data_IF_557061672516
#
_entry.id   IF_557061672516
#
_cell.length_a   1.000
_cell.length_b   1.000
_cell.length_c   1.000
_cell.angle_alpha   90.00
_cell.angle_beta   90.00
_cell.angle_gamma   90.00
#
_symmetry.space_group_name_H-M   'P 1'
#
loop_
_entity.id
_entity.type
_entity.pdbx_description
1 polymer ?
#
# COMPACT_ATOMS: atom_id res chain seq x y z
N UNK A 1 48.30 64.08 9.40
CA UNK A 1 46.85 63.24 9.94
C UNK A 1 46.73 62.29 9.81
N UNK A 2 46.99 61.68 10.00
CA UNK A 2 46.51 59.63 9.59
C UNK A 2 45.68 59.75 9.52
N UNK A 3 44.74 59.63 8.62
CA UNK A 3 42.91 58.97 8.86
C UNK A 3 43.27 57.12 9.10
N UNK A 4 42.00 57.05 9.58
CA UNK A 4 41.91 55.87 10.43
C UNK A 4 40.49 55.21 9.59
N UNK A 5 40.94 54.13 9.07
CA UNK A 5 39.90 53.45 7.92
C UNK A 5 39.31 52.65 9.21
N UNK A 6 37.59 52.98 9.61
CA UNK A 6 36.52 52.03 9.97
C UNK A 6 36.68 50.91 9.08
N UNK A 7 37.11 49.64 9.61
CA UNK A 7 36.38 48.52 8.71
C UNK A 7 34.97 47.96 10.09
N UNK A 8 33.77 47.81 8.73
CA UNK A 8 32.96 47.60 9.62
C UNK A 8 32.31 46.14 9.34
N UNK A 9 32.52 45.40 10.39
CA UNK A 9 32.06 43.62 10.38
C UNK A 9 30.96 42.84 9.54
N UNK A 10 31.30 42.91 8.43
CA UNK A 10 29.93 42.21 7.96
C UNK A 10 29.40 41.25 8.08
N UNK A 11 28.25 40.89 9.29
CA UNK A 11 27.50 39.73 9.89
C UNK A 11 26.96 39.78 8.87
N UNK A 12 27.25 37.96 8.22
CA UNK A 12 26.77 37.08 7.45
C UNK A 12 25.50 36.28 8.40
N UNK A 13 23.82 36.84 8.04
CA UNK A 13 23.31 35.93 8.77
C UNK A 13 22.81 34.79 7.92
N UNK A 14 23.01 33.39 8.70
CA UNK A 14 23.31 32.42 7.75
C UNK A 14 21.58 32.32 8.58
N UNK A 15 20.72 32.38 7.35
CA UNK A 15 19.31 31.83 7.46
C UNK A 15 19.97 29.96 7.40
N UNK A 16 19.49 29.60 8.17
CA UNK A 16 19.12 27.79 8.22
C UNK A 16 17.90 27.87 8.14
N UNK A 17 17.51 27.66 6.84
CA UNK A 17 15.60 27.03 6.60
C UNK A 17 15.84 25.97 7.06
N UNK A 18 14.74 25.97 7.86
CA UNK A 18 14.62 24.96 9.37
C UNK A 18 13.88 23.93 8.20
N UNK A 19 14.07 22.78 7.19
CA UNK A 19 13.27 22.11 6.78
C UNK A 19 12.76 21.61 7.37
N UNK A 20 11.03 21.94 7.71
CA UNK A 20 9.80 21.56 8.43
C UNK A 20 8.98 20.42 8.08
N UNK A 21 9.61 19.64 8.63
CA UNK A 21 8.59 18.21 8.41
C UNK A 21 7.55 17.94 8.13
N UNK A 22 6.98 18.15 7.23
CA UNK A 22 5.68 17.71 6.99
C UNK A 22 5.10 16.82 7.76
N UNK A 23 3.69 18.02 8.68
CA UNK A 23 3.03 17.15 9.68
C UNK A 23 1.67 16.61 9.68
N UNK A 24 2.21 15.80 7.99
CA UNK A 24 0.59 15.80 7.62
C UNK A 24 0.64 14.18 7.63
N UNK A 25 -0.62 13.22 8.58
CA UNK A 25 -0.57 12.25 8.79
C UNK A 25 -0.12 11.06 7.81
N UNK A 26 0.52 10.35 8.30
CA UNK A 26 1.25 9.07 7.09
C UNK A 26 -0.53 8.28 6.45
N UNK A 27 -1.59 8.51 6.91
CA UNK A 27 -2.33 8.09 6.14
C UNK A 27 -3.38 8.73 5.24
N UNK A 28 -3.26 9.96 5.74
CA UNK A 28 -3.72 11.00 4.78
C UNK A 28 -2.88 11.74 3.37
N UNK A 29 -1.30 11.08 3.63
CA UNK A 29 0.04 11.46 2.81
C UNK A 29 -0.18 10.17 1.44
N UNK A 30 -0.46 8.52 2.62
CA UNK A 30 -0.73 8.00 1.62
C UNK A 30 -1.94 8.10 0.96
N UNK A 31 -2.99 8.24 0.86
CA UNK A 31 -3.84 8.73 0.04
C UNK A 31 -4.21 9.40 -0.69
N UNK A 32 -3.48 10.49 -0.64
CA UNK A 32 -3.36 11.95 -1.40
C UNK A 32 -2.35 11.63 -2.32
N UNK A 33 -1.13 10.98 -2.21
CA UNK A 33 0.45 11.41 -2.86
C UNK A 33 0.70 10.06 -3.44
N UNK A 34 0.55 9.17 -2.41
CA UNK A 34 0.75 7.28 -2.78
C UNK A 34 0.27 7.01 -3.80
N UNK A 35 0.93 6.43 -5.12
CA UNK A 35 0.00 5.95 -6.32
C UNK A 35 0.02 4.66 -5.93
N UNK A 36 -1.14 3.53 -6.14
CA UNK A 36 -1.60 2.64 -6.24
C UNK A 36 -0.17 1.41 -6.75
N UNK A 37 0.54 0.42 -6.40
CA UNK A 37 1.38 0.18 -6.76
C UNK A 37 0.67 -0.91 -8.21
N UNK A 38 1.45 -0.96 -9.11
CA UNK A 38 0.63 -1.99 -10.22
C UNK A 38 1.19 -3.51 -10.11
N UNK A 39 0.21 -4.42 -9.61
CA UNK A 39 0.15 -5.83 -10.24
C UNK A 39 0.95 -5.98 -11.30
N UNK A 40 1.25 -7.40 -11.36
CA UNK A 40 1.52 -8.15 -12.86
C UNK A 40 0.63 -9.39 -12.95
N UNK A 41 -0.54 -9.39 -13.69
CA UNK A 41 -0.48 -10.58 -14.53
C UNK A 41 -0.06 -11.21 -15.71
N UNK A 42 0.28 -12.63 -15.55
CA UNK A 42 0.55 -12.93 -16.90
C UNK A 42 0.02 -14.01 -17.22
N UNK A 43 -0.61 -14.11 -18.04
CA UNK A 43 -1.13 -15.10 -18.84
C UNK A 43 -0.16 -16.11 -20.05
N UNK A 44 0.26 -16.96 -19.28
CA UNK A 44 1.14 -18.01 -19.99
C UNK A 44 -0.03 -19.15 -20.52
N UNK A 45 0.74 -19.49 -22.03
CA UNK A 45 -0.15 -20.19 -22.71
C UNK A 45 0.73 -21.25 -23.26
N UNK A 46 0.68 -22.49 -23.96
CA UNK A 46 1.38 -23.48 -25.03
C UNK A 46 0.68 -23.73 -26.22
N UNK A 47 0.91 -23.11 -27.17
CA UNK A 47 0.28 -23.21 -28.90
C UNK A 47 0.07 -21.77 -29.00
N UNK A 48 -1.71 -21.45 -29.98
CA UNK A 48 -2.37 -20.39 -30.11
C UNK A 48 -3.63 -20.63 -29.13
N UNK A 49 -3.88 -19.36 -28.76
CA UNK A 49 -4.70 -18.89 -27.67
C UNK A 49 -6.10 -19.28 -28.30
N UNK A 50 -6.39 -19.54 -27.75
CA UNK A 50 -8.33 -20.06 -28.33
C UNK A 50 -9.08 -18.47 -27.84
N UNK A 51 -10.22 -18.36 -28.98
CA UNK A 51 -11.21 -17.95 -29.08
C UNK A 51 -11.62 -17.16 -27.70
N UNK A 52 -12.11 -18.28 -26.99
CA UNK A 52 -12.70 -18.33 -25.56
C UNK A 52 -11.81 -17.93 -24.46
N UNK A 53 -10.17 -18.33 -24.65
CA UNK A 53 -9.53 -17.60 -24.02
C UNK A 53 -9.21 -16.18 -23.84
N UNK A 54 -9.26 -15.48 -25.45
CA UNK A 54 -8.78 -14.70 -25.53
C UNK A 54 -9.63 -13.40 -25.12
N UNK A 55 -10.94 -13.98 -25.14
CA UNK A 55 -12.15 -13.40 -24.31
C UNK A 55 -11.57 -13.39 -22.94
N UNK A 56 -11.65 -14.08 -22.42
CA UNK A 56 -11.20 -13.99 -21.17
C UNK A 56 -10.40 -12.94 -20.90
N UNK A 57 -9.04 -12.72 -21.51
CA UNK A 57 -7.80 -11.82 -21.32
C UNK A 57 -8.54 -10.74 -21.65
N UNK A 58 -9.78 -10.77 -22.68
CA UNK A 58 -9.71 -9.32 -22.68
C UNK A 58 -10.62 -8.90 -22.14
N UNK A 59 -11.39 -9.30 -21.23
CA UNK A 59 -12.29 -9.47 -19.94
C UNK A 59 -11.49 -8.99 -18.92
N UNK A 60 -10.14 -9.06 -18.79
CA UNK A 60 -9.14 -9.06 -17.49
C UNK A 60 -8.35 -7.73 -17.74
N UNK A 61 -8.37 -7.41 -19.20
CA UNK A 61 -7.78 -6.50 -19.84
C UNK A 61 -8.88 -5.11 -19.59
N UNK A 62 -9.79 -5.26 -19.70
CA UNK A 62 -11.16 -4.31 -19.90
C UNK A 62 -11.18 -3.85 -18.24
N UNK A 63 -10.74 -4.91 -17.74
CA UNK A 63 -10.85 -4.36 -15.88
C UNK A 63 -9.65 -3.65 -15.27
N UNK A 64 -8.81 -3.26 -16.65
CA UNK A 64 -7.66 -3.10 -16.44
C UNK A 64 -7.59 -1.01 -16.91
N UNK A 65 -8.74 -0.98 -17.64
CA UNK A 65 -8.87 -0.13 -19.34
C UNK A 65 -10.18 0.32 -18.62
N UNK A 66 -11.15 -0.28 -18.35
CA UNK A 66 -12.61 0.16 -18.44
C UNK A 66 -13.46 0.62 -17.05
N UNK A 67 -13.16 1.30 -16.32
CA UNK A 67 -13.73 1.19 -15.26
C UNK A 67 -13.61 3.09 -14.90
N UNK A 68 -14.36 3.58 -14.07
CA UNK A 68 -13.89 4.64 -12.90
C UNK A 68 -13.45 3.45 -11.66
N UNK A 69 -12.49 2.72 -11.69
CA UNK A 69 -12.57 1.69 -11.09
C UNK A 69 -11.45 1.03 -11.17
N UNK A 70 -10.70 1.50 -12.19
CA UNK A 70 -9.27 0.82 -13.35
C UNK A 70 -8.50 -0.13 -11.86
N UNK A 71 -8.56 -1.09 -11.93
CA UNK A 71 -7.59 -2.13 -11.09
C UNK A 71 -6.21 -1.73 -11.45
N UNK A 72 -5.12 -2.02 -10.31
CA UNK A 72 -3.83 -1.37 -10.54
C UNK A 72 -3.30 -2.47 -10.76
N UNK A 73 -3.39 -3.38 -12.11
CA UNK A 73 -2.31 -4.21 -12.49
C UNK A 73 -1.79 -4.37 -14.19
N UNK A 74 -1.41 -4.63 -14.41
CA UNK A 74 -1.16 -4.67 -15.77
C UNK A 74 -1.39 -6.75 -16.31
N UNK A 75 -1.77 -6.66 -17.92
CA UNK A 75 -1.75 -7.87 -18.38
C UNK A 75 -0.83 -8.53 -19.49
N UNK A 76 0.04 -8.85 -19.27
CA UNK A 76 0.76 -9.80 -20.12
C UNK A 76 0.70 -10.89 -21.01
N UNK A 77 1.10 -11.25 -21.80
CA UNK A 77 0.21 -12.33 -22.46
C UNK A 77 1.55 -13.12 -22.90
N UNK A 78 2.59 -14.66 -22.74
CA UNK A 78 3.26 -14.87 -23.23
C UNK A 78 3.11 -16.22 -23.55
N UNK A 79 4.04 -16.62 -24.53
CA UNK A 79 4.03 -18.13 -25.05
C UNK A 79 4.97 -18.72 -24.12
N UNK A 80 4.84 -20.26 -23.40
CA UNK A 80 6.03 -21.01 -22.57
C UNK A 80 7.22 -20.85 -23.32
N UNK A 81 7.22 -20.95 -24.30
CA UNK A 81 8.85 -21.01 -25.45
C UNK A 81 9.48 -19.58 -25.14
N UNK A 82 8.81 -18.30 -24.60
CA UNK A 82 9.29 -17.15 -24.49
C UNK A 82 9.54 -16.77 -23.42
N UNK A 83 9.29 -17.94 -22.01
CA UNK A 83 9.77 -18.04 -20.64
C UNK A 83 10.98 -17.84 -20.50
N UNK A 84 11.93 -16.55 -19.80
CA UNK A 84 12.93 -16.64 -19.68
C UNK A 84 12.86 -15.92 -17.89
N UNK A 85 11.81 -15.72 -16.94
CA UNK A 85 12.44 -15.53 -16.19
C UNK A 85 11.52 -17.08 -15.13
N UNK A 86 12.63 -17.52 -13.99
CA UNK A 86 12.61 -18.65 -13.40
C UNK A 86 11.51 -18.60 -12.54
N UNK A 87 10.82 -17.68 -12.32
CA UNK A 87 9.38 -17.79 -11.17
C UNK A 87 8.43 -18.30 -12.02
N UNK A 88 7.92 -17.08 -13.36
CA UNK A 88 7.57 -18.00 -14.31
C UNK A 88 7.38 -19.08 -15.35
N UNK A 89 8.31 -19.72 -14.76
CA UNK A 89 8.69 -20.90 -15.38
C UNK A 89 8.18 -22.42 -14.30
N UNK A 90 8.38 -21.63 -13.19
CA UNK A 90 8.26 -22.83 -11.97
C UNK A 90 7.02 -23.12 -11.83
N UNK A 91 6.32 -21.30 -12.22
CA UNK A 91 4.52 -21.28 -12.16
C UNK A 91 3.75 -22.41 -13.24
N UNK A 92 4.26 -22.21 -14.61
CA UNK A 92 4.01 -22.92 -15.56
C UNK A 92 4.35 -24.58 -15.45
N UNK A 93 5.30 -24.64 -15.25
CA UNK A 93 5.66 -26.24 -15.23
C UNK A 93 5.03 -26.75 -13.71
N UNK A 94 4.26 -25.98 -13.14
CA UNK A 94 3.42 -26.91 -11.68
C UNK A 94 2.11 -26.49 -12.15
N UNK A 95 1.30 -25.63 -13.34
CA UNK A 95 0.48 -25.36 -12.98
C UNK A 95 -0.57 -25.54 -14.44
N UNK A 96 0.67 -25.25 -15.84
CA UNK A 96 0.40 -24.76 -17.50
C UNK A 96 0.40 -26.70 -17.84
N UNK A 97 -0.17 -26.41 -19.24
CA UNK A 97 -0.58 -27.77 -20.04
C UNK A 97 -0.36 -27.49 -21.32
N UNK A 98 -0.51 -28.08 -22.19
CA UNK A 98 -1.11 -27.87 -23.67
C UNK A 98 -2.30 -27.51 -23.67
N UNK A 99 -2.41 -26.20 -24.30
CA UNK A 99 -4.50 -26.18 -24.41
C UNK A 99 -4.72 -25.57 -23.01
N UNK A 100 -4.23 -25.61 -22.13
CA UNK A 100 -4.60 -24.88 -20.59
C UNK A 100 -3.90 -23.53 -20.02
N UNK A 101 -4.32 -22.24 -20.49
CA UNK A 101 -3.18 -21.69 -20.20
C UNK A 101 -3.46 -21.05 -18.74
N UNK A 102 -2.84 -20.23 -18.05
CA UNK A 102 -2.88 -20.23 -16.95
C UNK A 102 -2.69 -18.74 -16.58
N UNK A 103 -3.09 -18.04 -15.54
CA UNK A 103 -3.09 -16.65 -15.08
C UNK A 103 -2.08 -16.50 -14.02
N UNK A 104 -0.82 -16.13 -13.91
CA UNK A 104 0.21 -15.98 -13.22
C UNK A 104 0.37 -14.44 -12.45
N UNK A 105 -0.21 -14.84 -11.15
CA UNK A 105 -0.67 -13.46 -10.57
C UNK A 105 0.73 -12.61 -9.73
N UNK A 106 1.06 -11.89 -10.02
CA UNK A 106 2.81 -11.17 -8.87
C UNK A 106 2.70 -9.66 -8.72
N UNK A 107 3.03 -9.91 -7.36
CA UNK A 107 3.23 -8.33 -6.46
C UNK A 107 3.92 -7.44 -7.67
N UNK A 108 3.65 -6.29 -7.46
CA UNK A 108 4.63 -5.12 -8.21
C UNK A 108 6.38 -5.59 -7.38
N UNK A 109 7.01 -5.11 -8.50
CA UNK A 109 8.39 -4.72 -8.13
C UNK A 109 8.51 -3.87 -7.22
N UNK A 110 7.65 -3.06 -7.23
CA UNK A 110 8.21 -2.23 -6.08
C UNK A 110 7.47 -2.61 -4.53
N UNK A 111 6.80 -3.27 -4.07
CA UNK A 111 6.76 -4.19 -2.97
C UNK A 111 8.13 -4.95 -2.79
N UNK A 112 9.03 -4.33 -2.39
CA UNK A 112 10.61 -4.98 -1.76
C UNK A 112 10.64 -5.94 -0.69
N UNK A 113 9.76 -5.15 0.09
CA UNK A 113 9.52 -6.26 1.98
C UNK A 113 8.82 -7.18 1.30
N UNK A 114 8.11 -7.70 -0.37
CA UNK A 114 7.44 -9.15 -0.20
C UNK A 114 8.83 -10.20 -0.69
N UNK A 115 8.95 -11.07 -0.03
CA UNK A 115 10.50 -12.09 0.06
C UNK A 115 9.77 -12.92 -1.29
N UNK A 116 9.20 -13.53 -1.81
CA UNK A 116 8.59 -13.89 -3.26
C UNK A 116 7.64 -13.09 -4.20
N UNK A 117 7.68 -12.77 -5.41
CA UNK A 117 6.82 -12.25 -5.99
C UNK A 117 5.53 -12.92 -6.40
N UNK A 118 5.67 -14.19 -6.17
CA UNK A 118 4.46 -14.84 -7.15
C UNK A 118 3.41 -14.88 -5.49
N UNK A 119 1.88 -14.40 -6.08
CA UNK A 119 1.14 -14.30 -5.13
C UNK A 119 0.01 -15.86 -5.51
N UNK A 120 0.51 -16.07 -7.11
CA UNK A 120 -0.63 -17.50 -6.98
C UNK A 120 -0.94 -17.35 -8.90
N UNK A 121 -0.68 -18.58 -8.88
CA UNK A 121 -1.28 -19.13 -10.69
C UNK A 121 -2.16 -20.36 -10.58
N UNK A 122 -3.41 -19.84 -11.36
CA UNK A 122 -4.36 -20.42 -11.49
C UNK A 122 -4.81 -20.34 -13.06
N UNK A 123 -5.86 -21.51 -13.17
CA UNK A 123 -6.58 -21.66 -14.62
C UNK A 123 -7.42 -20.07 -15.27
N UNK A 124 -6.59 -20.10 -16.42
CA UNK A 124 -7.20 -18.89 -17.35
C UNK A 124 -8.90 -19.30 -17.44
N UNK A 125 -9.88 -18.63 -16.32
CA UNK A 125 -10.92 -19.44 -16.36
C UNK A 125 -12.05 -17.81 -15.64
N UNK A 126 -13.63 -17.87 -15.94
CA UNK A 126 -14.09 -16.82 -15.67
C UNK A 126 -13.93 -16.53 -13.81
N UNK A 127 -14.10 -17.96 -13.28
CA UNK A 127 -13.74 -17.92 -12.25
C UNK A 127 -12.75 -16.76 -11.27
N UNK A 128 -11.63 -17.61 -11.84
CA UNK A 128 -10.06 -16.91 -11.49
C UNK A 128 -10.20 -15.60 -11.73
N UNK A 129 -10.83 -15.21 -13.14
CA UNK A 129 -10.91 -13.82 -13.38
C UNK A 129 -11.52 -12.75 -12.46
N UNK A 130 -12.76 -13.29 -12.25
CA UNK A 130 -13.77 -12.88 -11.21
C UNK A 130 -13.34 -12.59 -9.79
N UNK A 131 -12.12 -13.61 -9.26
CA UNK A 131 -12.02 -13.45 -8.26
C UNK A 131 -10.58 -12.93 -8.21
N UNK A 132 -9.82 -12.90 -9.00
CA UNK A 132 -8.77 -11.54 -9.09
C UNK A 132 -9.24 -9.94 -9.11
N UNK A 133 -10.22 -9.37 -9.73
CA UNK A 133 -10.54 -8.44 -10.35
C UNK A 133 -11.59 -8.20 -9.31
N UNK A 134 -12.43 -8.35 -8.61
CA UNK A 134 -13.19 -8.28 -7.46
C UNK A 134 -13.41 -9.09 -6.12
N UNK A 135 -13.46 -8.43 -5.32
CA UNK A 135 -13.63 -8.96 -3.65
C UNK A 135 -14.71 -7.73 -2.98
N UNK A 136 -15.15 -8.55 -2.34
CA UNK A 136 -16.42 -7.85 -1.37
C UNK A 136 -15.71 -6.91 -0.68
N UNK A 137 -14.79 -7.51 0.24
CA UNK A 137 -13.81 -7.03 1.54
C UNK A 137 -13.06 -5.69 0.82
N UNK A 138 -12.20 -6.18 -0.73
CA UNK A 138 -11.69 -5.21 -1.38
C UNK A 138 -12.19 -3.73 -1.48
N UNK A 139 -13.61 -3.89 -1.64
CA UNK A 139 -15.02 -3.20 -2.50
C UNK A 139 -14.90 -2.20 -0.70
N UNK A 140 -15.17 -2.96 -0.02
CA UNK A 140 -15.69 -2.19 1.59
C UNK A 140 -14.48 -1.71 2.17
N UNK A 141 -13.38 -2.19 2.04
CA UNK A 141 -11.83 -1.65 2.11
C UNK A 141 -11.80 0.07 1.70
N UNK A 142 -12.12 0.21 0.30
CA UNK A 142 -12.23 0.94 -0.36
C UNK A 142 -13.08 2.10 -0.22
N UNK A 143 -14.31 1.45 0.05
CA UNK A 143 -15.63 2.17 0.29
C UNK A 143 -15.26 3.45 1.60
N UNK A 144 -14.44 2.25 2.58
CA UNK A 144 -14.34 2.94 4.43
C UNK A 144 -13.31 3.98 4.47
N UNK A 145 -12.05 3.60 3.60
CA UNK A 145 -11.30 4.85 3.33
C UNK A 145 -11.55 5.78 2.12
N UNK A 146 -12.17 5.96 1.35
CA UNK A 146 -12.78 6.72 0.71
C UNK A 146 -13.78 7.71 1.43
N UNK A 147 -14.58 7.33 2.76
CA UNK A 147 -15.31 7.23 3.62
C UNK A 147 -15.05 8.53 4.88
N UNK A 148 -13.45 8.32 4.79
CA UNK A 148 -12.39 9.16 6.12
C UNK A 148 -11.61 8.69 7.12
N UNK A 149 -12.02 7.05 6.69
CA UNK A 149 -11.16 5.92 7.56
C UNK A 149 -9.44 6.17 7.88
N UNK A 150 -9.16 6.58 8.74
CA UNK A 150 -7.51 6.18 8.88
C UNK A 150 -6.76 4.91 8.20
N UNK A 151 -7.24 4.06 8.83
CA UNK A 151 -7.31 2.47 8.57
C UNK A 151 -8.23 1.62 8.74
N UNK A 152 -8.09 0.66 7.86
CA UNK A 152 -9.34 -0.63 7.64
C UNK A 152 -8.47 -1.90 8.35
N UNK A 153 -8.55 -2.64 9.57
CA UNK A 153 -7.50 -3.74 9.56
C UNK A 153 -8.95 -4.68 9.38
N UNK A 154 -8.27 -5.78 8.35
CA UNK A 154 -8.68 -7.36 7.62
C UNK A 154 -8.01 -8.19 8.97
N UNK A 155 -9.28 -8.53 9.80
CA UNK A 155 -9.26 -9.98 10.35
C UNK A 155 -9.18 -11.16 9.77
N UNK A 156 -8.48 -12.04 10.00
CA UNK A 156 -8.16 -13.40 9.18
C UNK A 156 -8.08 -14.55 10.28
N UNK A 157 -9.88 -15.05 10.79
CA UNK A 157 -9.42 -16.06 11.75
C UNK A 157 -8.55 -17.41 11.34
N UNK A 158 -8.35 -18.34 12.04
CA UNK A 158 -7.55 -19.22 11.68
C UNK A 158 -8.45 -20.78 11.70
N UNK A 159 -9.67 -20.63 12.27
CA UNK A 159 -10.68 -21.91 12.54
C UNK A 159 -10.52 -22.59 14.02
N UNK A 160 -9.35 -22.11 14.87
CA UNK A 160 -9.55 -22.23 16.47
C UNK A 160 -10.54 -21.00 17.04
N UNK A 161 -11.77 -21.56 17.59
CA UNK A 161 -12.85 -20.84 17.81
C UNK A 161 -12.16 -20.07 19.60
N UNK A 162 -11.20 -20.39 20.03
CA UNK A 162 -10.94 -19.70 20.79
C UNK A 162 -9.58 -18.96 20.96
N UNK A 163 -8.61 -18.95 19.96
CA UNK A 163 -7.88 -17.75 19.75
C UNK A 163 -8.32 -17.26 18.87
N UNK A 164 -9.27 -16.95 17.88
CA UNK A 164 -9.94 -16.38 16.85
C UNK A 164 -10.96 -15.10 17.68
N UNK A 165 -11.44 -15.52 18.97
CA UNK A 165 -12.42 -15.11 20.03
C UNK A 165 -11.06 -13.87 20.52
N UNK A 166 -10.41 -14.65 21.20
CA UNK A 166 -9.29 -13.52 22.07
C UNK A 166 -8.40 -12.57 20.97
N UNK A 167 -8.03 -13.26 20.17
CA UNK A 167 -7.44 -12.14 18.98
C UNK A 167 -8.42 -11.06 18.82
N UNK A 168 -9.86 -11.44 18.34
CA UNK A 168 -10.70 -10.04 18.04
C UNK A 168 -11.25 -9.47 18.70
N UNK A 169 -11.13 -9.60 19.92
CA UNK A 169 -11.79 -9.08 21.27
C UNK A 169 -10.56 -8.11 21.77
N UNK A 170 -9.03 -8.87 21.38
CA UNK A 170 -8.05 -7.78 21.74
C UNK A 170 -7.99 -7.01 20.69
N UNK A 171 -8.38 -7.42 19.37
CA UNK A 171 -8.29 -6.39 18.21
C UNK A 171 -9.05 -5.42 18.79
N UNK A 172 -10.49 -5.22 18.48
CA UNK A 172 -11.38 -4.86 18.36
C UNK A 172 -11.31 -3.79 19.73
N UNK A 173 -10.84 -4.08 21.02
CA UNK A 173 -10.80 -3.22 22.48
C UNK A 173 -9.54 -2.02 21.96
N UNK A 174 -8.48 -2.33 21.62
CA UNK A 174 -7.20 -1.51 21.23
C UNK A 174 -8.00 -0.71 20.28
N UNK A 175 -8.65 -1.15 19.70
CA UNK A 175 -8.78 -0.49 17.58
C UNK A 175 -9.69 0.66 18.80
N UNK A 176 -10.75 0.40 19.43
CA UNK A 176 -11.52 1.05 19.97
C UNK A 176 -11.03 2.42 20.86
N UNK A 177 -9.87 2.02 21.91
CA UNK A 177 -8.84 2.35 22.70
C UNK A 177 -8.08 3.30 21.82
N UNK A 178 -7.35 3.36 20.98
CA UNK A 178 -6.52 3.99 20.30
C UNK A 178 -7.39 4.91 19.50
N UNK A 179 -8.56 5.04 18.67
CA UNK A 179 -9.56 6.22 18.24
C UNK A 179 -10.10 7.05 19.06
N UNK A 180 -10.20 6.73 20.46
CA UNK A 180 -10.30 7.67 21.88
C UNK A 180 -9.34 8.36 22.51
N UNK A 181 -7.96 7.84 22.27
CA UNK A 181 -6.58 8.06 22.87
C UNK A 181 -5.67 8.63 22.22
N UNK A 182 -5.42 8.48 20.69
CA UNK A 182 -4.68 8.98 19.85
C UNK A 182 -5.07 10.53 19.12
N UNK A 183 -3.99 11.13 18.96
CA UNK A 183 -4.09 12.31 18.98
C UNK A 183 -3.34 12.38 17.08
N UNK A 184 -4.05 13.61 16.78
CA UNK A 184 -3.13 13.42 15.41
C UNK A 184 -2.26 14.94 15.11
N UNK A 185 -1.11 14.20 15.01
CA UNK A 185 -0.35 15.57 14.81
C UNK A 185 -0.78 17.36 14.66
N UNK A 186 -0.21 18.38 15.21
CA UNK A 186 -0.73 19.32 15.27
C UNK A 186 -0.50 20.17 13.56
N UNK A 187 -1.47 20.28 13.16
CA UNK A 187 -1.09 21.49 11.72
C UNK A 187 -0.85 22.47 11.93
N UNK A 188 -0.09 23.57 11.64
CA UNK A 188 0.06 24.67 11.91
C UNK A 188 -0.87 25.62 10.82
N UNK A 189 -2.05 26.17 11.49
CA UNK A 189 -2.82 27.81 10.89
C UNK A 189 -2.28 28.08 9.55
N UNK A 190 -2.11 27.27 8.26
CA UNK A 190 -2.17 28.40 6.93
C UNK A 190 -3.30 29.12 7.16
N UNK A 191 -3.37 30.44 6.48
CA UNK A 191 -4.43 31.50 6.30
C UNK A 191 -5.20 30.57 4.45
N UNK A 192 -4.40 30.14 3.81
CA UNK A 192 -5.21 29.44 2.55
C UNK A 192 -5.58 27.80 3.15
N UNK A 193 -5.24 27.21 4.46
CA UNK A 193 -5.93 26.13 4.67
C UNK A 193 -7.31 25.98 4.99
N UNK A 194 -8.21 27.15 4.85
CA UNK A 194 -9.44 26.77 5.12
C UNK A 194 -10.53 26.69 3.89
N UNK A 195 -9.55 27.26 2.98
CA UNK A 195 -10.53 27.35 1.24
C UNK A 195 -10.07 26.15 1.01
N UNK A 196 -8.92 25.75 1.25
CA UNK A 196 -8.55 23.94 0.18
C UNK A 196 -9.18 22.81 1.28
N UNK A 197 -9.42 22.93 2.53
CA UNK A 197 -10.65 22.42 3.23
C UNK A 197 -12.01 22.44 3.17
N UNK A 198 -12.23 23.76 2.67
CA UNK A 198 -13.73 23.30 1.49
C UNK A 198 -13.28 22.59 0.33
N UNK A 199 -12.53 22.40 -0.49
CA UNK A 199 -12.16 22.39 -1.60
C UNK A 199 -11.69 20.27 -1.68
N UNK A 200 -11.30 19.93 -0.64
CA UNK A 200 -11.09 18.46 -0.95
C UNK A 200 -12.31 17.72 -0.48
N UNK A 201 -12.19 16.44 -1.12
CA UNK A 201 -13.93 15.53 -1.16
C UNK A 201 -14.13 14.58 -0.03
N UNK A 202 -12.68 14.44 0.29
CA UNK A 202 -12.58 13.56 1.33
C UNK A 202 -12.56 14.31 3.11
N UNK A 203 -12.96 13.79 3.76
CA UNK A 203 -13.25 14.46 5.22
C UNK A 203 -12.44 13.25 6.34
N UNK A 204 -11.29 13.37 6.18
CA UNK A 204 -10.35 12.54 6.78
C UNK A 204 -10.35 12.59 8.32
N UNK A 205 -10.57 11.80 9.24
CA UNK A 205 -10.58 11.25 10.52
C UNK A 205 -10.06 10.22 10.78
N UNK A 206 -9.53 10.69 12.71
CA UNK A 206 -8.99 9.51 13.36
C UNK A 206 -10.14 8.63 13.73
N UNK A 207 -9.93 7.70 12.52
CA UNK A 207 -11.26 6.28 12.97
C UNK A 207 -10.64 5.03 12.36
N UNK A 208 -10.94 4.07 13.38
CA UNK A 208 -10.18 2.86 12.90
C UNK A 208 -11.23 1.39 12.59
N UNK A 209 -11.77 0.62 11.52
CA UNK A 209 -12.44 -0.37 11.79
C UNK A 209 -12.13 -1.80 11.31
N UNK A 210 -12.85 -2.94 11.33
CA UNK A 210 -12.55 -4.08 11.77
C UNK A 210 -13.75 -4.72 10.08
N UNK A 211 -12.57 -5.41 9.09
CA UNK A 211 -13.52 -6.38 8.41
C UNK A 211 -12.98 -7.87 8.63
N UNK A 212 -13.40 -8.73 8.99
CA UNK A 212 -13.43 -10.14 8.85
C UNK A 212 -13.40 -10.97 7.39
N UNK A 213 -12.36 -11.24 7.24
CA UNK A 213 -12.03 -12.17 5.72
C UNK A 213 -12.20 -13.85 6.17
N UNK A 214 -13.93 -14.42 5.60
CA UNK A 214 -13.77 -15.58 5.84
C UNK A 214 -12.85 -16.58 5.11
N UNK A 215 -11.45 -17.24 5.49
CA UNK A 215 -11.15 -18.00 4.85
C UNK A 215 -11.62 -19.06 3.92
N UNK A 216 -12.96 -19.60 4.08
CA UNK A 216 -13.52 -20.37 3.50
C UNK A 216 -14.41 -19.66 2.12
N UNK A 217 -14.75 -18.43 1.98
CA UNK A 217 -15.19 -17.39 1.11
C UNK A 217 -14.58 -17.51 -0.26
N UNK A 218 -15.34 -18.00 -1.43
CA UNK A 218 -14.38 -18.23 -2.75
C UNK A 218 -14.19 -16.97 -3.23
N UNK A 219 -15.43 -16.32 -2.51
CA UNK A 219 -14.79 -14.75 -3.49
C UNK A 219 -13.99 -14.35 -3.03
N UNK A 220 -13.31 -14.23 -1.87
CA UNK A 220 -12.20 -13.69 -0.73
C UNK A 220 -10.97 -14.58 -1.28
N UNK A 221 -10.67 -15.71 -2.02
CA UNK A 221 -9.64 -16.40 -1.77
C UNK A 221 -8.50 -15.70 -2.35
N UNK A 222 -8.60 -14.99 -3.71
CA UNK A 222 -7.30 -14.37 -4.21
C UNK A 222 -6.97 -13.27 -2.70
N UNK A 223 -7.85 -12.54 -2.22
CA UNK A 223 -7.27 -11.44 -1.25
C UNK A 223 -6.92 -12.38 0.07
N UNK A 224 -6.83 -14.08 0.26
CA UNK A 224 -6.49 -14.38 1.65
C UNK A 224 -5.24 -14.60 1.17
N UNK A 225 -4.79 -15.20 -0.23
CA UNK A 225 -3.54 -15.78 -1.26
C UNK A 225 -2.78 -14.80 -1.30
N UNK A 226 -2.94 -13.13 -1.56
CA UNK A 226 -2.29 -12.30 -1.46
C UNK A 226 -1.78 -11.82 0.14
N UNK A 227 -2.74 -11.66 0.94
CA UNK A 227 -2.64 -11.56 2.45
C UNK A 227 -1.36 -12.57 3.01
N UNK A 228 -1.44 -13.99 2.70
CA UNK A 228 -0.42 -15.08 3.21
C UNK A 228 0.46 -15.04 2.61
N UNK A 229 0.64 -14.87 1.27
CA UNK A 229 1.84 -14.69 0.70
C UNK A 229 2.98 -13.55 0.60
N UNK A 230 2.23 -12.37 1.45
CA UNK A 230 3.58 -11.04 1.64
C UNK A 230 4.20 -11.31 2.41
N UNK A 231 4.16 -12.48 3.32
CA UNK A 231 5.37 -12.55 4.28
C UNK A 231 5.86 -13.88 3.99
N UNK A 232 7.33 -15.13 4.45
CA UNK A 232 7.51 -16.19 3.95
C UNK A 232 6.50 -17.23 4.90
N UNK A 233 6.10 -16.91 5.53
CA UNK A 233 5.79 -17.77 6.74
C UNK A 233 4.43 -18.08 7.18
N UNK A 234 3.60 -16.78 6.85
CA UNK A 234 1.72 -16.59 7.22
C UNK A 234 1.56 -18.19 7.10
N UNK A 235 1.61 -18.57 5.23
CA UNK A 235 0.59 -19.60 5.10
C UNK A 235 1.10 -20.85 5.83
N UNK A 236 2.02 -21.38 6.75
CA UNK A 236 1.95 -22.33 7.30
C UNK A 236 1.50 -21.99 8.70
N UNK A 237 1.36 -20.67 9.42
CA UNK A 237 1.07 -20.31 10.51
C UNK A 237 -0.32 -20.67 10.80
N UNK A 238 -0.67 -21.63 11.55
CA UNK A 238 -2.30 -21.59 12.44
C UNK A 238 -2.58 -20.62 13.11
N UNK A 239 -2.84 -19.59 12.60
CA UNK A 239 -2.93 -18.01 13.81
C UNK A 239 -3.81 -17.27 13.37
N UNK A 240 -4.24 -16.66 13.98
CA UNK A 240 -5.24 -15.65 13.55
C UNK A 240 -4.21 -14.14 13.42
N UNK A 241 -4.66 -13.48 11.94
CA UNK A 241 -3.77 -12.77 11.58
C UNK A 241 -4.80 -11.41 11.66
N UNK A 242 -3.78 -10.49 11.76
CA UNK A 242 -4.83 -8.89 11.81
C UNK A 242 -3.63 -8.04 10.58
N UNK A 243 -4.34 -7.72 9.42
CA UNK A 243 -3.31 -6.78 8.37
C UNK A 243 -3.80 -5.11 8.83
N UNK A 244 -3.92 -4.44 9.58
CA UNK A 244 -4.13 -2.86 9.25
C UNK A 244 -4.03 -1.97 7.74
N UNK A 245 -4.95 -1.52 6.63
CA UNK A 245 -4.91 -0.78 5.61
C UNK A 245 -5.11 0.29 5.76
N UNK A 246 -4.33 1.01 4.60
CA UNK A 246 -4.18 2.64 4.66
C UNK A 246 -4.19 3.55 3.66
N UNK A 247 -4.74 4.18 3.35
CA UNK A 247 -4.28 5.48 2.08
C UNK A 247 -5.31 4.59 1.02
N UNK A 248 -4.47 4.00 -0.33
CA UNK A 248 -4.76 3.70 -1.35
C UNK A 248 -4.85 1.90 -1.39
N UNK A 249 -4.98 1.62 -0.15
CA UNK A 249 -4.97 0.19 0.11
C UNK A 249 -3.40 -0.77 0.60
N UNK A 250 -2.81 0.19 1.02
CA UNK A 250 -1.20 -0.04 1.98
C UNK A 250 -1.39 -1.00 3.04
N UNK A 251 -1.21 -1.63 3.14
CA UNK A 251 -0.94 -2.78 3.75
C UNK A 251 0.15 -2.91 5.13
N UNK A 252 0.35 -2.66 6.18
CA UNK A 252 1.97 -2.56 6.83
C UNK A 252 2.26 -3.87 6.78
N UNK A 253 2.18 -4.62 8.01
CA UNK A 253 2.73 -5.97 7.93
C UNK A 253 1.41 -7.11 8.74
N UNK A 254 1.62 -8.37 9.06
CA UNK A 254 0.78 -8.77 9.80
C UNK A 254 1.70 -8.93 10.86
N UNK A 255 0.48 -8.91 11.75
CA UNK A 255 0.34 -9.36 13.42
C UNK A 255 -0.34 -10.73 13.64
N UNK A 256 0.07 -11.66 13.68
CA UNK A 256 -0.33 -12.99 14.05
C UNK A 256 -0.59 -13.64 15.36
N UNK A 257 -0.98 -14.25 16.11
CA UNK A 257 -1.94 -15.04 17.09
C UNK A 257 -1.19 -14.20 18.35
N UNK A 258 -0.60 -14.62 19.30
CA UNK A 258 -0.26 -13.40 20.24
C UNK A 258 0.38 -12.05 19.73
N UNK A 259 1.11 -11.93 18.80
CA UNK A 259 1.48 -11.08 18.12
C UNK A 259 0.08 -9.65 17.75
N UNK A 260 -1.08 -10.33 18.28
CA UNK A 260 -2.26 -9.35 18.19
C UNK A 260 -2.33 -8.93 19.46
N UNK A 261 -1.55 -8.13 19.63
CA UNK A 261 -1.78 -7.29 21.67
C UNK A 261 -1.84 -5.50 21.24
N UNK A 262 -1.93 -5.35 22.35
CA UNK A 262 -2.00 -4.06 22.99
C UNK A 262 -1.15 -2.80 22.45
N UNK A 263 0.39 -3.79 22.61
CA UNK A 263 1.61 -2.88 21.96
C UNK A 263 1.89 -2.66 20.48
N UNK A 264 1.35 -3.83 19.80
CA UNK A 264 1.81 -4.29 18.37
C UNK A 264 0.80 -3.37 18.01
N UNK A 265 -0.56 -3.41 18.23
CA UNK A 265 -1.92 -2.83 17.40
C UNK A 265 -1.74 -1.61 17.73
N UNK A 266 -1.09 -0.80 19.15
CA UNK A 266 -0.49 0.78 19.35
C UNK A 266 0.09 1.01 18.31
N UNK A 267 1.44 0.74 17.84
CA UNK A 267 2.26 0.67 17.38
C UNK A 267 2.18 1.06 15.98
N UNK A 268 1.38 0.29 15.19
CA UNK A 268 1.02 0.61 14.06
C UNK A 268 -0.10 1.65 13.71
N UNK A 269 -1.23 1.74 14.77
CA UNK A 269 -1.97 2.61 14.93
C UNK A 269 -1.20 4.18 14.99
N UNK A 270 -0.25 3.78 15.87
CA UNK A 270 0.24 5.29 16.02
C UNK A 270 1.01 5.80 14.76
N UNK A 271 1.83 4.59 13.95
CA UNK A 271 2.11 5.45 12.54
C UNK A 271 1.82 5.51 11.38
N UNK A 272 0.50 4.71 11.48
CA UNK A 272 -0.27 5.53 10.39
C UNK A 272 -0.90 6.68 10.96
N UNK A 273 -1.33 7.17 12.16
CA UNK A 273 -1.61 8.54 12.38
C UNK A 273 -0.71 9.27 12.26
N UNK A 274 0.64 9.17 12.67
CA UNK A 274 1.95 10.15 12.99
C UNK A 274 2.46 10.59 11.50
N UNK A 275 3.18 11.75 11.56
CA UNK A 275 3.74 12.41 10.48
C UNK A 275 4.55 11.92 9.92
N UNK A 276 4.18 12.01 8.49
CA UNK A 276 4.98 11.13 7.45
C UNK A 276 6.37 12.32 6.80
N UNK A 277 7.42 11.38 8.20
CA UNK A 277 8.63 11.98 8.00
C UNK A 277 9.42 11.75 6.54
N UNK A 278 8.96 10.80 6.13
CA UNK A 278 9.89 10.64 4.78
C UNK A 278 8.92 11.26 3.54
N UNK A 279 8.04 10.79 3.26
CA UNK A 279 7.10 11.50 2.22
C UNK A 279 7.29 10.58 1.28
N UNK A 280 8.73 9.36 0.98
CA UNK A 280 8.69 8.37 -0.11
C UNK A 280 7.81 7.01 -0.07
N UNK A 281 7.05 6.57 -0.58
CA UNK A 281 6.89 5.40 -0.52
C UNK A 281 7.38 4.10 0.01
N UNK A 282 8.33 4.41 -0.91
CA UNK A 282 9.18 3.15 -0.43
C UNK A 282 10.15 3.35 0.48
N UNK A 283 10.06 4.05 1.34
CA UNK A 283 10.64 4.63 2.36
C UNK A 283 9.54 4.14 4.12
N UNK A 284 8.56 3.38 3.37
CA UNK A 284 7.18 3.02 4.04
C UNK A 284 7.18 1.68 4.43
N UNK A 285 7.22 0.92 5.74
CA UNK A 285 6.97 -0.11 5.31
C UNK A 285 5.45 -0.83 4.98
N UNK A 286 5.61 -1.77 3.94
CA UNK A 286 4.19 -2.48 3.49
C UNK A 286 3.90 -2.69 2.46
N UNK A 287 3.17 -3.15 1.59
CA UNK A 287 2.84 -3.28 0.31
C UNK A 287 1.42 -3.03 -0.30
N UNK A 288 1.13 -2.65 -1.68
CA UNK A 288 -0.30 -2.04 -2.01
C UNK A 288 -1.08 -3.12 -2.17
N UNK A 289 -2.70 -3.23 -2.01
CA UNK A 289 -3.31 -4.32 -2.63
C UNK A 289 -3.89 -4.04 -3.79
N UNK A 290 -3.84 -5.15 -4.87
CA UNK A 290 -5.06 -4.98 -5.89
C UNK A 290 -6.55 -4.09 -5.69
N UNK A 291 -6.51 -3.24 -5.98
CA UNK A 291 -7.79 -2.89 -5.62
C UNK A 291 -8.20 -2.47 -7.23
N UNK A 292 -9.82 -2.73 -7.27
CA UNK A 292 -10.45 -1.85 -8.45
C UNK A 292 -10.91 -0.46 -7.96
N UNK A 293 -10.14 0.39 -7.66
CA UNK A 293 -10.63 1.74 -7.32
C UNK A 293 -10.34 3.07 -7.99
N UNK A 294 -11.13 4.08 -8.45
CA UNK A 294 -10.38 5.29 -8.84
C UNK A 294 -10.24 5.96 -8.16
N UNK A 295 -9.16 6.07 -7.38
CA UNK A 295 -8.18 6.72 -6.04
C UNK A 295 -8.49 8.25 -6.88
N UNK A 296 -8.36 8.16 -7.77
CA UNK A 296 -7.90 10.11 -8.39
C UNK A 296 -9.37 10.79 -8.07
N UNK A 297 -10.31 9.81 -9.08
CA UNK A 297 -11.41 10.10 -9.34
C UNK A 297 -12.55 11.09 -7.52
N UNK A 298 -12.08 9.55 -6.45
CA UNK A 298 -12.88 10.04 -5.69
C UNK A 298 -12.06 10.94 -4.27
N UNK A 299 -10.76 11.00 -4.35
CA UNK A 299 -9.75 12.00 -4.08
C UNK A 299 -10.04 13.32 -4.62
N UNK A 300 -9.80 13.51 -6.20
CA UNK A 300 -10.53 14.30 -6.59
C UNK A 300 -8.82 15.51 -6.74
N UNK A 301 -8.96 16.68 -6.79
CA UNK A 301 -8.08 17.70 -7.16
C UNK A 301 -6.66 18.32 -6.18
N UNK A 302 -7.93 18.55 -4.88
CA UNK A 302 -7.35 19.13 -3.76
C UNK A 302 -6.88 18.36 -2.88
N UNK A 303 -5.87 18.52 -2.21
CA UNK A 303 -5.17 17.57 -1.22
C UNK A 303 -4.39 18.52 -0.52
N UNK A 304 -4.46 18.62 0.97
CA UNK A 304 -4.01 18.88 1.95
C UNK A 304 -2.38 18.50 1.68
N UNK A 305 -1.85 17.70 1.68
CA UNK A 305 -0.18 17.12 1.95
C UNK A 305 0.16 17.81 0.38
N UNK A 306 1.56 18.51 0.36
CA UNK A 306 2.25 18.73 -0.60
C UNK A 306 2.95 17.87 -1.31
N UNK A 307 3.26 18.16 -2.84
CA UNK A 307 4.28 17.00 -3.41
C UNK A 307 5.23 16.98 -2.83
N UNK A 308 6.26 15.85 -3.07
CA UNK A 308 7.33 15.81 -3.02
C UNK A 308 7.81 17.00 -4.01
N UNK A 309 8.85 17.58 -3.30
CA UNK A 309 9.76 18.95 -4.36
C UNK A 309 10.11 18.10 -5.49
N UNK A 310 9.95 18.60 -6.99
CA UNK A 310 10.66 18.00 -8.06
C UNK A 310 12.34 18.36 -8.29
N UNK A 311 12.84 16.81 -7.92
CA UNK A 311 14.38 17.26 -8.38
C UNK A 311 14.86 17.79 -9.60
N UNK A 312 14.64 18.98 -9.30
CA UNK A 312 15.00 19.56 -10.82
C UNK A 312 16.69 19.68 -11.02
N UNK A 313 17.34 19.29 -10.10
CA UNK A 313 18.64 19.94 -10.29
C UNK A 313 19.62 18.59 -10.11
N UNK A 314 20.94 18.82 -11.31
CA UNK A 314 21.75 17.67 -11.34
C UNK A 314 22.48 17.63 -9.92
N UNK A 315 22.95 16.26 -9.23
CA UNK A 315 23.64 16.35 -8.46
C UNK A 315 24.80 16.72 -8.12
N UNK A 316 24.51 17.40 -6.94
CA UNK A 316 25.85 18.89 -6.57
C UNK A 316 26.49 17.92 -5.60
N UNK A 317 28.11 17.75 -6.62
CA UNK A 317 28.89 17.26 -5.38
C UNK A 317 29.02 18.08 -3.87
N UNK A 318 28.60 17.60 -2.78
CA UNK A 318 29.12 17.78 -1.78
C UNK A 318 30.61 17.67 -1.54
N UNK A 319 31.81 19.19 -1.37
CA UNK A 319 32.87 18.79 -0.67
C UNK A 319 32.21 18.71 0.95
N UNK A 320 32.64 17.73 1.39
CA UNK A 320 32.58 17.33 2.79
C UNK A 320 33.88 17.35 3.22
N UNK A 321 33.75 18.91 4.46
CA UNK A 321 34.95 19.23 5.16
C UNK A 321 35.96 18.09 6.08
N UNK A 322 36.90 18.31 6.06
CA UNK A 322 37.79 17.43 6.42
C UNK A 322 37.62 17.45 8.31
N UNK A 323 37.10 16.15 8.52
CA UNK A 323 36.60 15.77 10.04
C UNK A 323 37.78 16.50 10.91
N UNK A 324 36.99 16.65 11.99
CA UNK A 324 38.09 17.77 13.37
C UNK A 324 39.17 16.48 13.29
N UNK A 325 39.93 16.56 13.45
CA UNK A 325 41.30 16.04 14.08
C UNK A 325 41.27 16.34 15.35
N UNK A 326 41.17 15.48 15.91
CA UNK A 326 41.06 14.80 17.60
C UNK A 326 41.81 15.02 17.84
N UNK A 327 41.22 16.23 19.36
CA UNK A 327 42.27 16.23 20.75
C UNK A 327 42.47 15.53 21.59
#
# INVERSE_FOLDING_TARGET
MKTIKHSLPVISIIFASIAYACQVPVFRYALERWPADRYELVVLHDGPISEADAKTVDRLRDADHQSPAAANYSVKVMSKDNIKDELLKSAWDRHGKAGAPVIVSLYPPTAQEVPDRLIKSQPLDSVSVDVIVDSPIRAEIARRLVAGESAVWIFVPCGDPKQDKVALETLTRVVDENEKTLELPEQEDVEDEKELLEQVNIDLRLDFSIVTLDRQDPKEQFLLQMLLASEPDLEELSQPMAFPVLGRGRVLYALVGKGISELTIGLASRFIIGPCSCQVKDQNPGFDLLMANDWDKKIGKAKLSDPLPEVTDEPVLLTIPPGRKGR
#
